data_IF_030844694170
#
_entry.id   IF_030844694170
#
_cell.length_a   1.000
_cell.length_b   1.000
_cell.length_c   1.000
_cell.angle_alpha   90.00
_cell.angle_beta   90.00
_cell.angle_gamma   90.00
#
_symmetry.space_group_name_H-M   'P 1'
#
loop_
_entity.id
_entity.type
_entity.pdbx_description
1 polymer ?
#
# COMPACT_ATOMS: atom_id res chain seq x y z
N UNK A 1 13.33 -10.24 -2.79
CA UNK A 1 12.76 -10.38 -1.70
C UNK A 1 11.35 -11.23 -2.51
N UNK A 2 10.98 -12.20 -1.10
CA UNK A 2 10.55 -13.21 -1.50
C UNK A 2 8.88 -12.59 -1.05
N UNK A 3 8.33 -12.84 -2.07
CA UNK A 3 6.89 -12.42 -2.30
C UNK A 3 6.09 -13.12 -1.17
N UNK A 4 4.87 -12.95 -0.96
CA UNK A 4 4.11 -13.96 -0.21
C UNK A 4 3.11 -14.91 -0.71
N UNK A 5 3.86 -15.09 -2.38
CA UNK A 5 2.94 -16.61 -2.67
C UNK A 5 1.84 -16.26 -3.24
N UNK A 6 1.43 -15.13 -2.96
CA UNK A 6 -0.30 -14.82 -3.89
C UNK A 6 -0.14 -14.40 -5.26
N UNK A 7 -1.15 -14.38 -5.70
CA UNK A 7 -1.37 -13.75 -7.45
C UNK A 7 -1.16 -12.17 -7.04
N UNK A 8 -0.63 -11.78 -8.09
CA UNK A 8 -0.74 -10.28 -8.28
C UNK A 8 -1.71 -9.83 -8.22
N UNK A 9 -1.54 -8.36 -7.79
CA UNK A 9 -3.53 -7.56 -7.53
C UNK A 9 -2.99 -6.80 -8.94
N UNK A 10 -3.67 -6.59 -9.60
CA UNK A 10 -3.70 -5.33 -10.99
C UNK A 10 -3.59 -3.79 -10.41
N UNK A 11 -2.63 -3.26 -10.28
CA UNK A 11 -2.97 -1.53 -10.10
C UNK A 11 -5.01 -1.36 -10.70
N UNK A 12 -4.63 -1.23 -11.30
CA UNK A 12 -6.21 -1.22 -11.79
C UNK A 12 -7.36 -1.26 -11.38
N UNK A 13 -7.33 -2.79 -10.88
CA UNK A 13 -8.48 -3.44 -9.97
C UNK A 13 -8.40 -2.63 -8.50
N UNK A 14 -7.53 -1.77 -7.68
CA UNK A 14 -7.42 -1.21 -6.54
C UNK A 14 -8.49 0.16 -6.90
N UNK A 15 -9.12 0.04 -5.59
CA UNK A 15 -9.63 1.41 -5.39
C UNK A 15 -8.47 2.62 -5.75
N UNK A 16 -8.86 3.33 -6.60
CA UNK A 16 -7.69 4.59 -6.93
C UNK A 16 -7.29 5.80 -5.21
N UNK A 17 -8.17 5.25 -4.35
CA UNK A 17 -7.66 6.59 -3.52
C UNK A 17 -7.10 5.57 -2.27
N UNK A 18 -6.72 4.14 -2.85
CA UNK A 18 -6.14 2.90 -2.20
C UNK A 18 -4.35 3.02 -2.56
N UNK A 19 -4.49 3.87 -3.57
CA UNK A 19 -3.32 3.74 -4.58
C UNK A 19 -2.55 5.10 -4.50
N UNK A 20 -1.61 5.23 -4.45
CA UNK A 20 -0.73 7.08 -5.08
C UNK A 20 0.17 6.11 -5.92
N UNK A 21 -0.14 6.77 -7.03
CA UNK A 21 1.18 6.74 -8.23
C UNK A 21 1.37 8.07 -8.74
N UNK A 22 0.91 9.32 -8.02
CA UNK A 22 1.39 10.46 -8.50
C UNK A 22 3.23 10.21 -9.15
N UNK A 23 3.30 11.35 -9.90
CA UNK A 23 4.49 11.40 -10.38
C UNK A 23 5.86 12.06 -9.49
N UNK A 24 6.91 11.71 -9.16
CA UNK A 24 7.59 12.33 -8.10
C UNK A 24 7.99 11.75 -6.97
N UNK A 25 6.16 11.51 -6.63
CA UNK A 25 5.89 10.95 -4.84
C UNK A 25 6.41 9.57 -4.88
N UNK A 26 6.56 8.90 -3.80
CA UNK A 26 6.79 7.52 -3.06
C UNK A 26 5.41 6.81 -3.43
N UNK A 27 5.69 5.54 -4.46
CA UNK A 27 4.49 5.13 -4.65
C UNK A 27 3.83 3.85 -3.36
N UNK A 28 2.66 4.04 -3.14
CA UNK A 28 2.25 3.73 -1.80
C UNK A 28 0.96 3.11 -2.05
N UNK A 29 0.45 2.08 -0.93
CA UNK A 29 -0.84 1.29 -1.49
C UNK A 29 -1.01 1.10 -0.34
N UNK A 30 -2.68 0.80 0.24
CA UNK A 30 -3.57 0.49 1.28
C UNK A 30 -3.72 -1.58 1.43
N UNK A 31 -2.48 -1.90 1.96
CA UNK A 31 -2.67 -3.04 2.42
C UNK A 31 -3.60 -3.76 2.33
N UNK A 32 -4.57 -4.73 1.65
CA UNK A 32 -6.39 -5.53 1.50
C UNK A 32 -6.13 -6.19 2.91
N UNK A 33 -5.01 -6.56 3.72
CA UNK A 33 -5.00 -7.47 4.77
C UNK A 33 -5.52 -6.46 5.88
N UNK A 34 -3.80 -5.71 6.59
CA UNK A 34 -4.48 -4.56 7.65
C UNK A 34 -4.65 -3.36 7.40
N UNK A 35 -5.57 -3.25 6.00
CA UNK A 35 -5.94 -1.65 5.74
C UNK A 35 -5.17 -0.79 6.03
N UNK A 36 -3.68 -0.82 6.21
CA UNK A 36 -2.74 0.50 6.49
C UNK A 36 -1.55 0.60 5.46
N UNK A 37 -1.65 2.20 4.96
CA UNK A 37 -0.44 2.35 4.12
C UNK A 37 0.99 1.77 3.96
N UNK A 38 1.31 1.40 2.93
CA UNK A 38 2.86 0.95 3.03
C UNK A 38 3.09 0.98 1.24
N UNK A 39 4.97 1.84 2.01
CA UNK A 39 5.60 1.96 0.41
C UNK A 39 6.05 0.65 -0.56
N UNK A 40 5.23 0.70 -1.77
CA UNK A 40 5.66 0.10 -3.10
C UNK A 40 7.09 -0.08 -2.88
N UNK A 41 7.87 -1.36 -3.22
CA UNK A 41 9.40 -1.25 -3.50
C UNK A 41 9.85 -2.39 -4.37
N UNK A 42 9.83 -2.14 -5.75
CA UNK A 42 10.13 -3.61 -7.32
C UNK A 42 8.57 -3.84 -6.82
N UNK A 43 7.26 -3.28 -7.56
CA UNK A 43 6.41 -3.75 -7.44
C UNK A 43 5.36 -4.63 -6.40
N UNK A 44 6.32 -4.47 -4.88
CA UNK A 44 5.44 -5.24 -4.04
C UNK A 44 5.22 -4.30 -2.70
N UNK A 45 4.22 -4.62 -2.22
CA UNK A 45 4.16 -4.32 -0.73
C UNK A 45 5.37 -4.30 0.26
N UNK A 46 5.84 -3.48 0.60
CA UNK A 46 7.06 -3.34 1.79
C UNK A 46 6.77 -4.75 2.79
N UNK A 47 7.62 -5.83 2.91
CA UNK A 47 6.76 -6.84 4.38
C UNK A 47 6.20 -5.48 5.61
N UNK A 48 5.76 -5.77 6.30
CA UNK A 48 4.86 -5.21 7.57
C UNK A 48 4.59 -6.07 8.58
N UNK A 49 4.11 -6.10 9.59
CA UNK A 49 2.97 -6.44 10.75
C UNK A 49 2.18 -5.80 10.98
N UNK A 50 1.48 -6.54 11.30
CA UNK A 50 0.17 -6.14 11.27
C UNK A 50 -0.13 -5.09 13.00
N UNK A 51 -0.75 -4.43 12.98
CA UNK A 51 -0.88 -3.38 13.85
C UNK A 51 0.28 -2.28 14.20
N UNK A 52 1.63 -1.94 13.48
CA UNK A 52 2.28 -1.53 13.64
C UNK A 52 2.43 -0.22 12.85
N UNK A 53 2.26 0.83 13.32
CA UNK A 53 3.01 2.16 12.78
C UNK A 53 3.96 1.76 12.54
N UNK A 54 4.64 1.76 11.45
CA UNK A 54 6.11 1.40 11.18
C UNK A 54 7.35 2.62 11.87
N UNK A 55 8.19 1.94 12.84
CA UNK A 55 8.79 2.99 13.70
C UNK A 55 9.71 3.81 12.39
N UNK A 56 9.61 4.89 12.98
CA UNK A 56 10.32 5.94 11.97
C UNK A 56 11.94 4.77 12.18
N UNK A 57 12.48 5.40 10.93
CA UNK A 57 13.81 4.43 10.79
C UNK A 57 15.27 5.37 11.59
N UNK A 58 15.07 5.52 12.74
CA UNK A 58 16.28 6.64 12.88
C UNK A 58 16.77 5.81 14.10
N UNK A 59 16.35 5.13 15.12
CA UNK A 59 16.98 4.23 16.39
C UNK A 59 16.76 3.10 16.01
N UNK A 60 18.07 2.87 17.05
CA UNK A 60 18.58 1.23 16.87
C UNK A 60 17.73 0.30 17.25
N UNK A 61 17.68 -0.40 16.01
CA UNK A 61 16.66 -1.79 15.91
C UNK A 61 16.06 -2.69 16.85
N UNK A 62 17.03 -2.54 18.21
CA UNK A 62 16.73 -2.49 19.52
C UNK A 62 18.08 -1.98 20.79
N UNK A 63 17.63 -1.54 21.69
CA UNK A 63 18.89 -1.39 22.86
C UNK A 63 17.62 -2.24 24.31
N UNK A 64 17.51 -2.91 24.64
CA UNK A 64 16.65 -3.63 25.53
C UNK A 64 15.75 -4.47 24.93
N UNK A 65 14.04 -4.54 25.37
CA UNK A 65 13.50 -6.07 24.93
C UNK A 65 12.61 -5.65 23.24
N UNK A 66 13.05 -6.30 22.49
CA UNK A 66 11.94 -6.54 21.46
C UNK A 66 10.65 -6.32 21.45
N UNK A 67 10.13 -4.86 21.14
CA UNK A 67 8.66 -4.71 21.46
C UNK A 67 8.06 -5.73 21.00
N UNK A 68 6.60 -6.26 20.80
CA UNK A 68 5.46 -7.01 20.43
C UNK A 68 4.82 -6.43 19.29
N UNK A 69 6.09 -6.66 18.31
CA UNK A 69 5.75 -6.13 16.76
C UNK A 69 4.68 -6.94 16.36
N UNK A 70 3.45 -7.04 15.83
CA UNK A 70 2.53 -8.08 15.40
C UNK A 70 2.96 -9.10 15.02
N UNK A 71 2.42 -9.86 14.39
CA UNK A 71 2.32 -11.27 13.51
C UNK A 71 2.47 -10.48 11.95
N UNK A 72 3.54 -10.98 11.25
CA UNK A 72 3.70 -10.56 9.69
C UNK A 72 2.49 -10.77 8.85
N UNK A 73 2.05 -9.52 8.57
CA UNK A 73 1.09 -9.34 7.88
C UNK A 73 0.50 -10.08 7.02
N UNK A 74 -0.20 -11.10 6.89
CA UNK A 74 -0.51 -11.93 5.01
C UNK A 74 -0.38 -11.20 3.93
N UNK A 75 -0.42 -9.82 3.83
CA UNK A 75 -0.53 -8.81 2.65
C UNK A 75 0.84 -8.62 2.71
N UNK A 76 1.60 -9.09 3.33
CA UNK A 76 3.47 -8.37 3.26
C UNK A 76 4.24 -8.84 2.02
N UNK A 77 4.38 -8.48 1.05
CA UNK A 77 5.01 -8.69 -0.08
C UNK A 77 4.02 -9.06 -0.98
N UNK A 78 3.09 -8.82 -0.76
CA UNK A 78 1.84 -8.89 -1.84
C UNK A 78 2.40 -8.22 -3.34
N UNK A 79 2.66 -8.81 -4.48
CA UNK A 79 2.70 -8.19 -5.66
C UNK A 79 1.60 -7.33 -6.24
N UNK A 80 2.14 -6.54 -6.56
CA UNK A 80 1.53 -5.30 -7.49
C UNK A 80 1.89 -5.48 -8.49
N UNK A 81 0.89 -5.76 -9.56
CA UNK A 81 1.03 -5.19 -11.30
C UNK A 81 0.59 -4.28 -11.58
N UNK A 82 1.60 -3.27 -11.80
CA UNK A 82 1.55 -1.61 -12.08
C UNK A 82 0.48 -1.53 -13.57
N UNK A 83 -0.48 -2.11 -13.66
CA UNK A 83 -0.72 -2.17 -14.87
C UNK A 83 -1.29 -0.79 -15.59
N UNK A 84 -1.42 0.50 -15.09
CA UNK A 84 -2.16 1.72 -15.53
C UNK A 84 -0.60 2.79 -15.43
N UNK A 85 -0.71 3.86 -15.94
CA UNK A 85 -0.13 4.84 -15.91
C UNK A 85 -0.55 6.04 -14.63
N UNK A 86 0.66 6.59 -14.05
CA UNK A 86 0.07 7.87 -13.54
C UNK A 86 -1.31 8.27 -13.80
N UNK A 87 -1.03 8.90 -15.22
CA UNK A 87 -2.34 9.50 -15.61
C UNK A 87 -3.48 9.20 -15.44
N UNK A 88 -3.69 7.98 -16.05
CA UNK A 88 -4.67 6.65 -15.63
C UNK A 88 -5.11 6.93 -14.46
N UNK A 89 -4.34 6.43 -13.54
CA UNK A 89 -4.65 6.60 -12.41
C UNK A 89 -5.46 7.89 -11.76
N UNK A 90 -4.85 8.50 -11.91
CA UNK A 90 -5.89 10.45 -12.10
C UNK A 90 -6.93 10.62 -12.43
N UNK A 91 -7.37 10.69 -13.47
CA UNK A 91 -8.51 10.11 -14.12
C UNK A 91 -9.13 9.32 -13.31
N UNK A 92 -8.67 8.03 -13.07
CA UNK A 92 -9.63 7.21 -12.18
C UNK A 92 -10.04 8.06 -11.24
N UNK A 93 -9.00 8.57 -9.99
CA UNK A 93 -9.50 9.24 -8.63
C UNK A 93 -10.10 10.54 -9.05
N UNK A 94 -10.32 11.19 -9.92
CA UNK A 94 -11.11 12.25 -10.73
C UNK A 94 -12.58 11.67 -10.53
N UNK A 95 -12.64 10.60 -11.15
CA UNK A 95 -13.79 10.40 -11.27
C UNK A 95 -14.23 9.44 -10.09
N UNK A 96 -13.82 9.09 -9.07
CA UNK A 96 -14.15 8.36 -7.86
C UNK A 96 -14.76 9.69 -7.10
N UNK A 97 -14.16 10.21 -7.09
CA UNK A 97 -14.73 12.00 -6.38
C UNK A 97 -16.12 12.28 -6.80
N UNK A 98 -15.74 12.78 -8.32
CA UNK A 98 -17.03 12.97 -8.52
C UNK A 98 -18.35 12.22 -8.59
N UNK A 99 -18.26 10.79 -8.40
CA UNK A 99 -19.42 9.73 -8.38
C UNK A 99 -19.60 10.50 -6.54
N UNK A 100 -18.81 10.38 -5.60
CA UNK A 100 -18.83 10.28 -4.58
C UNK A 100 -19.57 11.54 -4.02
N UNK A 101 -19.56 12.50 -5.04
CA UNK A 101 -19.72 13.98 -4.87
C UNK A 101 -21.78 13.83 -4.91
N UNK A 102 -21.94 13.29 -6.38
CA UNK A 102 -22.97 13.03 -6.99
C UNK A 102 -24.11 12.42 -5.94
N UNK A 103 -23.35 11.25 -5.17
CA UNK A 103 -24.57 10.80 -4.40
C UNK A 103 -25.03 11.43 -2.90
N UNK A 104 -24.33 12.73 -2.95
CA UNK A 104 -24.63 13.37 -1.43
C UNK A 104 -25.86 14.30 -1.67
N UNK A 105 -26.29 15.07 -2.74
CA UNK A 105 -26.93 15.73 -3.00
C UNK A 105 -28.17 14.72 -3.49
#
# INVERSE_FOLDING_TARGET
>A
MRHNGRAPIKASSLRPENLNLRDGEPRTVVCPDCQTWHRLTRSMIMPHRDGADAPETSERRYFGDKPAGGRRCPGSAQRIDIDITPEQWGEQLLTAETTAAARRT
#
